data_IF_677782844943
#
_entry.id   IF_677782844943
#
_cell.length_a   1.000
_cell.length_b   1.000
_cell.length_c   1.000
_cell.angle_alpha   90.00
_cell.angle_beta   90.00
_cell.angle_gamma   90.00
#
_symmetry.space_group_name_H-M   'P 1'
#
loop_
_entity.id
_entity.type
_entity.pdbx_description
1 polymer ?
#
# COMPACT_ATOMS: atom_id res chain seq x y z
N UNK A 1 -12.34 -12.82 5.03
CA UNK A 1 -10.89 -12.36 4.72
C UNK A 1 -10.50 -12.78 3.16
N UNK A 2 -10.43 -11.39 2.60
CA UNK A 2 -10.36 -11.25 1.04
C UNK A 2 -8.81 -11.44 1.05
N UNK A 3 -8.53 -12.62 -0.17
CA UNK A 3 -7.38 -13.11 -0.66
C UNK A 3 -6.37 -11.93 -1.19
N UNK A 4 -5.58 -11.49 -0.59
CA UNK A 4 -4.63 -10.43 -1.44
C UNK A 4 -3.68 -11.22 -2.22
N UNK A 5 -3.77 -10.52 -3.50
CA UNK A 5 -2.50 -10.34 -4.26
C UNK A 5 -2.05 -9.14 -4.65
N UNK A 6 -0.18 -9.26 -4.55
CA UNK A 6 -0.03 -7.97 -3.98
C UNK A 6 0.70 -8.28 -5.90
N UNK A 7 0.64 -7.12 -6.22
CA UNK A 7 1.55 -6.86 -7.77
C UNK A 7 3.00 -6.63 -7.54
N UNK A 8 3.53 -6.81 -8.98
CA UNK A 8 5.22 -6.92 -8.47
C UNK A 8 5.33 -5.73 -8.18
N UNK A 9 4.64 -4.18 -9.13
CA UNK A 9 5.17 -3.41 -8.99
C UNK A 9 5.02 -2.49 -7.31
N UNK A 10 4.12 -3.42 -6.79
CA UNK A 10 3.74 -2.65 -5.24
C UNK A 10 4.53 -3.27 -4.44
N UNK A 11 5.33 -4.80 -4.67
CA UNK A 11 6.15 -5.23 -4.21
C UNK A 11 7.74 -4.49 -4.36
N UNK A 12 7.58 -4.31 -5.35
CA UNK A 12 9.07 -3.75 -5.97
C UNK A 12 8.76 -1.99 -4.62
N UNK A 13 7.53 -1.63 -5.24
CA UNK A 13 7.74 0.06 -4.33
C UNK A 13 7.72 -0.26 -2.96
N UNK A 14 7.41 -1.53 -1.98
CA UNK A 14 7.61 -1.84 -0.70
C UNK A 14 9.26 -1.48 -0.24
N UNK A 15 9.44 -2.80 -1.23
CA UNK A 15 11.26 -2.64 -0.49
C UNK A 15 12.25 -1.15 -1.37
N UNK A 16 11.70 -0.84 -1.92
CA UNK A 16 12.54 0.93 -2.52
C UNK A 16 11.97 1.63 -1.47
N UNK A 17 10.62 1.92 -0.34
CA UNK A 17 10.20 2.59 0.43
C UNK A 17 10.67 2.59 1.51
N UNK A 18 11.06 1.02 1.86
CA UNK A 18 11.52 0.42 3.52
C UNK A 18 12.71 1.05 3.18
N UNK A 19 13.67 0.83 1.79
CA UNK A 19 15.11 1.00 1.91
C UNK A 19 15.69 2.07 2.41
N UNK A 20 14.52 3.03 1.15
CA UNK A 20 15.39 4.78 1.39
C UNK A 20 14.69 5.09 2.76
N UNK A 21 13.84 4.62 3.18
CA UNK A 21 13.54 5.08 4.99
C UNK A 21 14.49 4.49 5.93
N UNK A 22 15.18 3.54 5.51
CA UNK A 22 16.16 2.98 6.66
C UNK A 22 17.53 3.40 6.49
N UNK A 23 17.61 4.31 4.73
CA UNK A 23 18.98 4.96 4.67
C UNK A 23 18.73 6.34 5.31
N UNK A 24 17.61 6.92 4.60
CA UNK A 24 17.58 8.82 5.08
C UNK A 24 17.89 8.72 7.04
N UNK A 25 16.87 8.08 7.48
CA UNK A 25 16.99 8.03 8.52
C UNK A 25 18.72 7.21 9.37
N UNK A 26 18.97 6.70 8.91
CA UNK A 26 20.05 6.06 9.21
C UNK A 26 19.98 4.76 9.97
N UNK A 27 18.70 4.11 10.09
CA UNK A 27 17.82 3.00 11.16
C UNK A 27 17.14 2.43 10.32
N UNK A 28 17.67 1.01 10.12
CA UNK A 28 17.08 -0.12 10.25
C UNK A 28 16.29 -0.08 10.85
N UNK A 29 15.47 -0.08 12.24
CA UNK A 29 14.19 -0.02 13.03
C UNK A 29 13.66 0.74 12.67
N UNK A 30 14.06 1.64 12.04
CA UNK A 30 12.54 2.53 11.25
C UNK A 30 12.43 2.39 9.92
N UNK A 31 12.69 1.46 8.86
CA UNK A 31 12.47 0.58 7.54
C UNK A 31 11.52 -0.45 8.26
N UNK A 32 12.01 -1.63 9.04
CA UNK A 32 11.25 -2.74 9.81
C UNK A 32 9.81 -2.28 10.05
N UNK A 33 9.79 -0.98 10.76
CA UNK A 33 8.62 -0.91 11.43
C UNK A 33 7.93 -0.13 10.14
N UNK A 34 8.28 0.65 9.29
CA UNK A 34 7.26 1.14 8.15
C UNK A 34 6.94 -0.14 7.37
N UNK A 35 7.56 -1.33 7.15
CA UNK A 35 7.36 -2.32 6.34
C UNK A 35 6.17 -3.03 6.89
N UNK A 36 6.16 -3.37 8.72
CA UNK A 36 5.18 -3.46 9.69
C UNK A 36 3.60 -2.93 9.56
N UNK A 37 4.55 -2.19 9.51
CA UNK A 37 2.97 -0.87 9.35
C UNK A 37 2.14 -0.70 7.92
N UNK A 38 3.04 -1.20 6.55
CA UNK A 38 2.53 -1.49 5.50
C UNK A 38 1.64 -2.83 5.63
N UNK A 39 2.22 -3.64 5.76
CA UNK A 39 1.51 -5.15 5.81
C UNK A 39 0.38 -5.26 7.00
N UNK A 40 0.46 -4.85 8.00
CA UNK A 40 -0.73 -4.34 8.94
C UNK A 40 -1.72 -3.83 8.00
N UNK A 41 -1.55 -2.85 7.27
CA UNK A 41 -2.52 -1.94 6.70
C UNK A 41 -3.19 -2.80 5.72
N UNK A 42 -2.14 -3.85 4.98
CA UNK A 42 -3.00 -4.44 4.02
C UNK A 42 -3.44 -5.85 4.12
N UNK A 43 -3.62 -6.28 5.72
CA UNK A 43 -4.28 -7.03 6.69
C UNK A 43 -5.78 -6.73 6.78
N UNK A 44 -5.23 -5.37 7.55
CA UNK A 44 -6.98 -4.52 7.56
C UNK A 44 -7.83 -4.12 5.95
N UNK A 45 -7.16 -4.08 4.90
CA UNK A 45 -7.20 -4.40 3.67
C UNK A 45 -8.42 -5.61 3.75
N UNK A 46 -7.45 -6.17 3.80
CA UNK A 46 -8.06 -7.93 3.30
C UNK A 46 -9.36 -8.21 4.16
N UNK A 47 -9.63 -7.25 5.34
CA UNK A 47 -10.10 -7.93 6.59
C UNK A 47 -11.89 -7.31 6.31
N UNK A 48 -11.62 -6.19 5.59
CA UNK A 48 -12.72 -4.77 5.52
C UNK A 48 -12.11 -4.20 4.64
N UNK A 49 -12.40 -4.41 2.93
CA UNK A 49 -11.61 -3.39 2.00
C UNK A 49 -12.05 -2.00 1.95
N UNK A 50 -13.63 -2.38 1.82
CA UNK A 50 -14.79 -1.24 1.37
C UNK A 50 -14.46 -0.05 2.59
N UNK A 51 -14.46 -0.68 4.08
CA UNK A 51 -14.16 0.21 4.87
C UNK A 51 -12.98 0.70 5.47
N UNK A 52 -11.58 0.33 4.88
CA UNK A 52 -10.21 0.92 5.35
C UNK A 52 -10.54 1.63 3.89
N UNK A 53 -10.74 1.49 3.03
CA UNK A 53 -10.16 2.32 2.32
C UNK A 53 -11.29 2.93 1.36
N UNK A 54 -10.95 4.08 0.43
CA UNK A 54 -11.95 5.14 0.26
C UNK A 54 -11.65 4.88 -1.38
N UNK A 55 -12.74 4.77 -2.41
CA UNK A 55 -13.61 4.46 -3.52
C UNK A 55 -12.41 6.15 -4.23
N UNK A 56 -12.33 5.92 -5.11
CA UNK A 56 -11.86 6.99 -6.61
C UNK A 56 -12.32 7.06 -7.64
N UNK A 57 -12.06 8.09 -8.42
CA UNK A 57 -12.81 7.95 -9.30
C UNK A 57 -12.63 7.35 -10.56
N UNK A 58 -11.80 6.62 -10.16
CA UNK A 58 -11.02 5.63 -11.59
C UNK A 58 -11.73 4.17 -11.04
N UNK A 59 -12.45 4.45 -9.81
CA UNK A 59 -13.03 3.00 -9.17
C UNK A 59 -12.22 2.19 -8.68
N UNK A 60 -10.84 2.61 -8.77
CA UNK A 60 -9.86 2.03 -7.65
C UNK A 60 -10.03 2.53 -6.24
N UNK A 61 -9.91 1.21 -5.24
CA UNK A 61 -9.44 2.55 -4.09
C UNK A 61 -8.29 2.76 -3.11
N UNK A 62 -8.35 3.24 -2.78
CA UNK A 62 -6.93 3.91 -1.65
C UNK A 62 -7.49 3.99 -0.21
N UNK A 63 -6.52 3.14 0.31
CA UNK A 63 -6.17 3.54 1.54
C UNK A 63 -4.64 4.13 2.44
N UNK A 64 -4.60 4.97 3.29
CA UNK A 64 -3.11 5.34 3.86
C UNK A 64 -2.60 5.02 5.02
N UNK A 65 -1.22 4.62 4.76
CA UNK A 65 -0.09 4.62 5.93
C UNK A 65 0.95 5.09 5.79
N UNK A 66 1.48 5.90 6.78
CA UNK A 66 2.85 6.27 7.16
C UNK A 66 3.16 7.49 5.93
N UNK A 67 2.31 8.43 5.25
CA UNK A 67 2.04 9.12 4.60
C UNK A 67 2.73 8.59 3.05
N UNK A 68 2.36 7.05 2.52
CA UNK A 68 2.15 6.67 1.57
C UNK A 68 0.73 6.23 1.19
N UNK A 69 0.23 6.14 0.08
CA UNK A 69 -1.11 5.64 -0.01
C UNK A 69 -0.70 4.08 -0.58
N UNK A 70 -1.41 2.96 -0.31
CA UNK A 70 -2.04 1.84 -1.49
C UNK A 70 -3.03 2.10 -1.94
N UNK A 71 -3.03 1.82 -3.46
CA UNK A 71 -4.13 1.61 -4.79
C UNK A 71 -4.14 0.19 -4.88
N UNK A 72 -5.87 -0.04 -4.27
CA UNK A 72 -6.16 -1.46 -4.98
C UNK A 72 -7.36 -1.59 -5.69
N UNK A 73 -8.13 -2.83 -6.22
CA UNK A 73 -8.77 -3.26 -7.10
C UNK A 73 -9.46 -4.24 -5.63
N UNK A 74 -10.59 -4.16 -5.54
CA UNK A 74 -11.69 -5.41 -5.06
C UNK A 74 -12.32 -6.39 -5.99
N UNK A 75 -11.97 -7.08 -6.70
CA UNK A 75 -12.75 -8.24 -7.78
C UNK A 75 -12.95 -9.48 -6.78
N UNK A 76 -14.30 -9.92 -6.81
CA UNK A 76 -14.93 -10.76 -6.23
C UNK A 76 -14.30 -10.85 -4.71
N UNK A 77 -13.70 -12.13 -4.26
CA UNK A 77 -13.22 -12.10 -2.88
C UNK A 77 -11.63 -12.05 -2.84
N UNK A 78 -11.44 -10.86 -3.65
CA UNK A 78 -9.78 -10.84 -4.19
C UNK A 78 -9.77 -9.11 -4.04
N UNK A 79 -8.35 -8.87 -3.25
CA UNK A 79 -7.64 -7.05 -3.01
C UNK A 79 -6.63 -7.80 -4.03
N UNK A 80 -6.58 -6.51 -4.82
CA UNK A 80 -5.56 -7.04 -5.96
C UNK A 80 -4.70 -5.36 -5.52
N UNK A 81 -3.44 -5.32 -4.55
CA UNK A 81 -2.48 -4.47 -4.35
C UNK A 81 -1.85 -4.18 -5.80
N UNK A 82 -2.56 -2.68 -6.29
CA UNK A 82 -1.51 -2.31 -7.37
C UNK A 82 -0.21 -1.74 -7.31
N UNK A 83 -0.34 -0.55 -6.32
CA UNK A 83 1.12 -0.17 -6.30
C UNK A 83 0.75 0.73 -5.02
N UNK A 84 2.02 1.03 -4.29
CA UNK A 84 2.26 1.88 -3.05
C UNK A 84 3.04 3.07 -3.39
N UNK A 85 2.82 4.08 -3.37
CA UNK A 85 3.41 5.52 -3.26
C UNK A 85 3.30 6.51 -2.55
N UNK A 86 4.25 7.29 -2.39
CA UNK A 86 4.22 8.52 -1.51
C UNK A 86 3.34 9.27 -1.78
N UNK A 87 1.78 9.83 -0.96
CA UNK A 87 1.04 10.20 -1.15
C UNK A 87 0.65 11.79 -1.91
N UNK A 88 1.62 12.46 -1.93
CA UNK A 88 2.27 13.33 -2.64
C UNK A 88 2.16 13.38 -4.45
N UNK A 89 2.68 11.83 -4.78
CA UNK A 89 3.07 11.46 -6.14
C UNK A 89 1.61 11.62 -6.44
N UNK A 90 1.22 12.06 -7.79
CA UNK A 90 0.27 11.70 -8.72
C UNK A 90 -0.19 10.26 -8.87
N UNK A 91 -1.41 10.26 -9.42
CA UNK A 91 -1.89 8.87 -9.70
C UNK A 91 -3.20 8.74 -10.02
N UNK A 92 -3.61 7.76 -11.32
CA UNK A 92 -2.52 7.43 -12.04
C UNK A 92 -1.75 8.54 -12.93
N UNK A 93 -0.38 7.82 -13.26
CA UNK A 93 0.60 9.09 -13.58
C UNK A 93 0.18 9.87 -15.18
N UNK A 94 0.52 10.97 -15.64
CA UNK A 94 0.04 11.09 -16.68
C UNK A 94 0.90 10.08 -17.74
#
# INVERSE_FOLDING_TARGET
MYKVIVSQEAQNNINHIVENVAEFTYSFISGMKLYQDIHAKIDMIAFMPQAIGRMRNDGTHEAFCRGYRIVYDILNDEVHIKTIIHSRRLYPRP
#
